data_IF_362406338836
#
_entry.id   IF_362406338836
#
_cell.length_a   1.000
_cell.length_b   1.000
_cell.length_c   1.000
_cell.angle_alpha   90.00
_cell.angle_beta   90.00
_cell.angle_gamma   90.00
#
_symmetry.space_group_name_H-M   'P 1'
#
loop_
_entity.id
_entity.type
_entity.pdbx_description
1 polymer ?
#
# COMPACT_ATOMS: atom_id res chain seq x y z
N UNK A 1 11.61 8.38 -7.86
CA UNK A 1 11.30 9.07 -9.13
C UNK A 1 10.27 7.89 -9.85
N UNK A 2 10.28 6.42 -10.08
CA UNK A 2 9.17 5.89 -11.01
C UNK A 2 7.72 5.91 -10.67
N UNK A 3 6.93 5.93 -9.14
CA UNK A 3 6.02 5.81 -9.05
C UNK A 3 5.22 7.72 -9.29
N UNK A 4 5.79 8.92 -8.87
CA UNK A 4 5.23 9.64 -9.69
C UNK A 4 5.48 9.70 -10.68
N UNK A 5 5.90 9.43 -11.75
CA UNK A 5 5.87 9.16 -12.80
C UNK A 5 5.09 8.35 -13.59
N UNK A 6 5.32 7.34 -13.02
CA UNK A 6 3.89 6.02 -13.31
C UNK A 6 2.99 6.60 -13.52
N UNK A 7 2.59 7.34 -12.44
CA UNK A 7 0.97 8.03 -11.92
C UNK A 7 1.04 9.28 -13.02
N UNK A 8 1.97 10.15 -13.25
CA UNK A 8 1.55 11.09 -14.39
C UNK A 8 1.60 10.60 -15.80
N UNK A 9 1.95 9.54 -15.88
CA UNK A 9 2.07 8.80 -17.24
C UNK A 9 0.68 7.75 -17.25
N UNK A 10 -0.32 7.68 -16.07
CA UNK A 10 -1.35 7.12 -16.16
C UNK A 10 -1.53 5.90 -16.18
N UNK A 11 -0.40 5.00 -15.63
CA UNK A 11 0.50 3.67 -15.58
C UNK A 11 -0.68 3.37 -14.70
N UNK A 12 -0.30 4.32 -13.41
CA UNK A 12 -0.73 3.75 -11.49
C UNK A 12 -2.33 4.86 -11.53
N UNK A 13 -3.57 4.52 -11.63
CA UNK A 13 -4.63 5.16 -11.43
C UNK A 13 -4.49 5.38 -9.65
N UNK A 14 -4.33 4.91 -8.59
CA UNK A 14 -4.61 5.00 -7.44
C UNK A 14 -3.38 4.32 -6.32
N UNK A 15 -3.14 4.94 -5.41
CA UNK A 15 -2.34 5.01 -4.64
C UNK A 15 -2.88 5.36 -2.99
N UNK A 16 -2.38 4.17 -2.37
CA UNK A 16 -2.91 4.06 -1.05
C UNK A 16 -1.64 4.10 -0.14
N UNK A 17 -1.69 4.77 1.26
CA UNK A 17 -0.79 5.08 1.80
C UNK A 17 -1.26 4.02 3.36
N UNK A 18 -0.56 2.77 3.33
CA UNK A 18 -0.45 2.18 4.17
C UNK A 18 0.04 2.43 5.50
N UNK A 19 -0.65 2.43 6.89
CA UNK A 19 0.26 2.45 8.24
C UNK A 19 1.66 1.38 8.32
N UNK A 20 2.76 2.02 8.91
CA UNK A 20 3.96 0.96 8.52
C UNK A 20 3.60 -0.34 9.73
N UNK A 21 2.58 -0.31 10.60
CA UNK A 21 2.35 -1.03 11.94
C UNK A 21 1.67 -2.83 10.47
N UNK A 22 1.23 -2.19 10.20
CA UNK A 22 -0.09 -3.10 9.13
C UNK A 22 0.68 -3.08 7.81
N UNK A 23 1.83 -2.99 7.25
CA UNK A 23 2.39 -3.22 6.46
C UNK A 23 3.15 -4.22 6.16
N UNK A 24 3.35 -5.88 6.02
CA UNK A 24 4.23 -6.64 5.75
C UNK A 24 5.67 -6.62 5.10
N UNK A 25 5.55 -5.52 4.29
CA UNK A 25 6.81 -5.25 3.32
C UNK A 25 7.83 -4.76 3.83
N UNK A 26 7.20 -3.08 5.01
CA UNK A 26 7.95 -3.08 6.32
C UNK A 26 8.74 -3.83 7.34
N UNK A 27 8.07 -5.45 7.30
CA UNK A 27 8.62 -6.20 8.52
C UNK A 27 9.82 -6.57 7.52
N UNK A 28 9.93 -7.04 6.51
CA UNK A 28 10.96 -7.49 5.32
C UNK A 28 12.18 -6.58 5.49
N UNK A 29 11.94 -5.16 5.61
CA UNK A 29 13.42 -3.99 6.29
C UNK A 29 14.03 -4.07 7.29
N UNK A 30 13.21 -4.52 8.40
CA UNK A 30 13.40 -4.23 9.94
C UNK A 30 14.05 -6.07 10.27
N UNK A 31 14.30 -5.98 11.65
CA UNK A 31 15.43 -6.86 12.59
C UNK A 31 14.44 -7.91 13.02
N UNK A 32 13.14 -6.86 13.08
CA UNK A 32 12.05 -7.82 14.26
C UNK A 32 10.90 -7.75 13.50
N UNK A 33 9.53 -8.73 13.28
CA UNK A 33 8.60 -8.74 12.81
C UNK A 33 7.59 -7.68 12.94
N UNK A 34 6.72 -7.03 12.18
CA UNK A 34 5.67 -6.31 12.62
C UNK A 34 3.73 -7.31 13.30
N UNK A 35 3.36 -6.47 13.75
CA UNK A 35 2.66 -7.21 13.83
C UNK A 35 1.27 -7.91 12.60
N UNK A 36 1.10 -6.90 11.46
CA UNK A 36 1.26 -7.48 9.84
C UNK A 36 1.93 -9.32 9.84
N UNK A 37 3.22 -9.13 9.62
CA UNK A 37 3.71 -10.11 9.74
C UNK A 37 3.18 -11.57 10.35
N UNK A 38 3.51 -11.17 11.30
CA UNK A 38 2.74 -12.26 12.84
C UNK A 38 1.35 -12.74 12.46
N UNK A 39 0.41 -11.76 12.34
CA UNK A 39 -0.82 -12.02 11.73
C UNK A 39 -1.16 -12.75 10.63
N UNK A 40 0.00 -12.72 9.68
CA UNK A 40 0.03 -13.20 8.50
C UNK A 40 0.47 -14.76 8.67
N UNK A 41 1.38 -15.25 9.30
CA UNK A 41 1.97 -16.10 9.40
C UNK A 41 0.83 -16.77 10.19
N UNK A 42 0.39 -16.49 11.27
CA UNK A 42 -0.47 -17.30 11.88
C UNK A 42 -1.76 -17.31 11.60
N UNK A 43 -2.27 -16.61 10.75
CA UNK A 43 -3.90 -16.73 10.33
C UNK A 43 -4.18 -16.85 8.52
N UNK A 44 -3.13 -16.66 8.51
CA UNK A 44 -3.10 -16.54 6.48
C UNK A 44 -4.01 -15.29 6.05
N UNK A 45 -4.37 -14.28 6.99
CA UNK A 45 -4.72 -12.72 6.60
C UNK A 45 -4.06 -11.27 6.94
N UNK A 46 -3.86 -11.05 5.98
CA UNK A 46 -3.50 -9.38 6.01
C UNK A 46 -4.86 -8.79 6.25
N UNK A 47 -4.65 -7.87 7.66
CA UNK A 47 -5.57 -6.64 7.64
C UNK A 47 -4.44 -5.64 7.39
N UNK A 48 -4.84 -4.49 6.61
CA UNK A 48 -4.13 -3.08 6.46
C UNK A 48 -5.05 -1.80 6.40
N UNK A 49 -4.55 -0.89 7.63
CA UNK A 49 -5.17 0.08 7.90
C UNK A 49 -4.54 0.88 6.68
N UNK A 50 -5.47 1.84 6.19
CA UNK A 50 -5.21 2.87 4.71
C UNK A 50 -5.24 4.37 5.58
N UNK A 51 -4.38 5.15 5.49
CA UNK A 51 -3.68 5.79 6.52
C UNK A 51 -4.93 7.48 5.36
N UNK A 52 -4.27 6.74 4.26
CA UNK A 52 -4.79 8.08 2.87
C UNK A 52 -5.04 7.58 1.73
N UNK A 53 -5.41 7.90 0.63
CA UNK A 53 -5.62 7.96 -0.64
C UNK A 53 -5.58 8.44 -1.56
N UNK A 54 -5.20 8.44 -3.11
CA UNK A 54 -5.36 9.34 -4.22
C UNK A 54 -5.74 8.51 -4.81
N UNK A 55 -6.74 8.66 -5.72
CA UNK A 55 -7.66 7.92 -6.86
C UNK A 55 -7.41 8.57 -8.20
N UNK A 56 -6.87 8.74 -9.68
CA UNK A 56 -7.37 9.52 -10.40
C UNK A 56 -8.79 9.13 -11.04
N UNK A 57 -9.66 10.18 -11.32
CA UNK A 57 -10.52 10.31 -12.00
C UNK A 57 -11.01 9.16 -13.22
N UNK A 58 -11.75 8.53 -13.12
CA UNK A 58 -11.94 7.65 -14.51
C UNK A 58 -12.38 8.76 -15.66
N UNK A 59 -12.19 8.61 -16.47
CA UNK A 59 -12.64 10.08 -17.47
C UNK A 59 -13.46 10.10 -17.74
N UNK A 60 -14.40 11.59 -17.14
CA UNK A 60 -15.29 12.16 -17.06
C UNK A 60 -15.49 12.17 -18.95
N UNK A 61 -16.00 11.32 -19.62
CA UNK A 61 -16.92 11.43 -20.82
C UNK A 61 -17.91 13.13 -20.91
N UNK A 62 -16.90 13.55 -21.20
CA UNK A 62 -17.25 14.96 -21.89
C UNK A 62 -18.15 14.90 -23.21
#
# INVERSE_FOLDING_TARGET
>A
IALRQSYKRREITEIRWINSDDNPADAFTKASPNHALERFVNNNKLTVQVDGWVQRPAGSSI
#
